data_IF_807747269591
#
_entry.id   IF_807747269591
#
_cell.length_a   1.000
_cell.length_b   1.000
_cell.length_c   1.000
_cell.angle_alpha   90.00
_cell.angle_beta   90.00
_cell.angle_gamma   90.00
#
_symmetry.space_group_name_H-M   'P 1'
#
loop_
_entity.id
_entity.type
_entity.pdbx_description
1 polymer ?
#
# COMPACT_ATOMS: atom_id res chain seq x y z
N UNK A 1 -12.63 12.42 5.68
CA UNK A 1 -12.13 11.84 4.27
C UNK A 1 -11.88 10.38 5.46
N UNK A 2 -12.30 8.94 5.37
CA UNK A 2 -12.28 7.93 6.36
C UNK A 2 -10.74 7.24 6.43
N UNK A 3 -10.12 6.59 6.95
CA UNK A 3 -9.28 6.04 6.95
C UNK A 3 -8.80 5.19 6.16
N UNK A 4 -9.36 4.29 5.86
CA UNK A 4 -9.55 3.45 4.64
C UNK A 4 -9.37 4.03 3.13
N UNK A 5 -10.23 5.25 3.13
CA UNK A 5 -9.78 5.97 1.59
C UNK A 5 -8.42 6.28 1.57
N UNK A 6 -7.97 7.05 2.82
CA UNK A 6 -6.77 7.55 2.66
C UNK A 6 -5.48 6.59 2.51
N UNK A 7 -5.56 5.39 3.16
CA UNK A 7 -4.70 3.85 3.24
C UNK A 7 -4.63 3.88 1.73
N UNK A 8 -5.67 3.37 1.04
CA UNK A 8 -5.96 3.12 -0.36
C UNK A 8 -5.32 3.96 -1.41
N UNK A 9 -5.71 5.38 -0.93
CA UNK A 9 -5.23 6.46 -2.19
C UNK A 9 -3.35 6.47 -2.18
N UNK A 10 -3.14 6.12 -0.92
CA UNK A 10 -1.40 6.45 -0.81
C UNK A 10 -0.76 4.90 -1.07
N UNK A 11 -1.57 4.15 -0.72
CA UNK A 11 -0.96 2.45 -1.32
C UNK A 11 -1.30 2.66 -3.05
N UNK A 12 -1.96 3.53 -3.78
CA UNK A 12 -2.28 2.93 -5.29
C UNK A 12 -1.38 4.36 -5.44
N UNK A 13 -1.06 5.29 -4.68
CA UNK A 13 0.12 6.52 -5.29
C UNK A 13 1.90 5.78 -5.33
N UNK A 14 1.97 5.06 -4.10
CA UNK A 14 2.90 4.21 -4.36
C UNK A 14 3.04 3.32 -5.28
N UNK A 15 2.25 2.30 -5.35
CA UNK A 15 2.14 1.48 -6.60
C UNK A 15 2.36 2.32 -8.05
N UNK A 16 1.82 3.11 -8.30
CA UNK A 16 2.44 4.26 -9.29
C UNK A 16 3.77 4.62 -9.37
N UNK A 17 4.41 4.98 -8.50
CA UNK A 17 5.59 5.41 -8.60
C UNK A 17 6.25 4.06 -8.84
N UNK A 18 6.19 2.78 -7.78
CA UNK A 18 6.80 1.81 -8.27
C UNK A 18 6.72 1.27 -9.63
N UNK A 19 5.47 1.21 -10.07
CA UNK A 19 5.64 0.63 -12.07
C UNK A 19 6.13 2.09 -12.56
N UNK A 20 6.62 3.19 -12.39
CA UNK A 20 7.12 4.47 -13.01
C UNK A 20 8.34 4.32 -13.33
N UNK A 21 8.84 3.99 -11.95
CA UNK A 21 10.72 4.06 -11.90
C UNK A 21 11.27 2.85 -11.66
N UNK A 22 10.14 2.04 -11.36
CA UNK A 22 11.01 0.75 -10.95
C UNK A 22 10.83 -0.59 -12.23
N UNK A 23 9.83 -0.22 -12.95
CA UNK A 23 9.14 -1.65 -13.77
C UNK A 23 8.13 -2.18 -13.47
N UNK A 24 7.80 -1.87 -12.05
CA UNK A 24 7.20 -3.35 -11.28
C UNK A 24 6.17 -4.04 -11.49
N UNK A 25 5.84 -4.98 -11.53
CA UNK A 25 4.40 -5.34 -11.84
C UNK A 25 3.71 -5.30 -10.34
N UNK A 26 2.36 -5.36 -10.31
CA UNK A 26 2.09 -5.22 -8.92
C UNK A 26 0.99 -6.85 -8.65
N UNK A 27 1.35 -7.86 -8.04
CA UNK A 27 0.42 -8.52 -8.27
C UNK A 27 -0.48 -8.96 -7.38
N UNK A 28 -0.82 -8.43 -6.20
CA UNK A 28 -1.93 -8.58 -5.50
C UNK A 28 -2.06 -7.55 -4.75
N UNK A 29 -3.26 -7.55 -4.04
CA UNK A 29 -3.47 -6.57 -3.20
C UNK A 29 -4.46 -7.41 -1.54
N UNK A 30 -4.41 -6.63 -0.55
CA UNK A 30 -4.67 -6.89 0.65
C UNK A 30 -5.24 -5.69 1.26
N UNK A 31 -6.72 -5.83 1.79
CA UNK A 31 -6.66 -4.79 3.21
C UNK A 31 -7.43 -5.23 4.14
N UNK A 32 -6.85 -4.18 5.27
CA UNK A 32 -7.27 -5.23 6.62
C UNK A 32 -8.91 -4.28 6.80
N UNK A 33 -10.12 -5.12 7.32
CA UNK A 33 -10.80 -4.51 6.57
C UNK A 33 -11.73 -3.88 8.06
N UNK A 34 -10.91 -4.26 8.88
CA UNK A 34 -11.41 -4.01 10.61
C UNK A 34 -11.48 -2.75 10.74
N UNK A 35 -10.54 -1.93 11.03
CA UNK A 35 -10.77 -0.51 10.40
C UNK A 35 -10.47 0.70 9.60
N UNK A 36 -9.89 -0.28 9.17
CA UNK A 36 -9.74 -0.17 7.17
C UNK A 36 -7.84 1.12 7.02
N UNK A 37 -7.18 0.51 8.42
CA UNK A 37 -6.12 1.60 8.48
C UNK A 37 -4.92 0.57 7.80
N UNK A 38 -4.89 -0.39 7.66
CA UNK A 38 -4.00 -1.19 6.90
C UNK A 38 -3.99 -1.89 5.47
N UNK A 39 -2.92 -1.67 4.35
CA UNK A 39 -3.31 -2.11 3.34
C UNK A 39 -2.10 -2.49 3.11
N UNK A 40 -1.92 -3.66 2.05
CA UNK A 40 -0.41 -4.38 1.56
C UNK A 40 -0.79 -4.89 0.18
N UNK A 41 0.44 -4.72 -0.45
CA UNK A 41 0.33 -5.31 -2.24
C UNK A 41 1.67 -6.29 -2.57
N UNK A 42 1.53 -7.18 -3.18
CA UNK A 42 3.05 -7.63 -3.63
C UNK A 42 3.11 -6.77 -5.25
N UNK A 43 4.57 -6.08 -5.20
CA UNK A 43 5.03 -5.60 -6.19
C UNK A 43 6.38 -6.62 -6.45
N UNK A 44 6.44 -7.18 -8.43
CA UNK A 44 7.54 -7.87 -8.67
C UNK A 44 8.77 -6.66 -9.45
N UNK A 45 9.62 -6.97 -9.22
CA UNK A 45 10.23 -5.79 -9.65
C UNK A 45 11.63 -6.53 -10.10
N UNK A 46 12.25 -6.61 -10.93
CA UNK A 46 13.50 -7.24 -11.67
C UNK A 46 13.48 -8.69 -11.20
N UNK A 47 11.75 -9.45 -11.32
CA UNK A 47 12.43 -10.79 -11.17
C UNK A 47 11.86 -10.97 -9.67
N UNK A 48 12.05 -9.90 -8.58
CA UNK A 48 11.92 -10.23 -7.42
C UNK A 48 10.63 -9.79 -6.61
N UNK A 49 10.14 -10.71 -5.97
CA UNK A 49 9.05 -10.08 -4.96
C UNK A 49 9.24 -9.26 -3.43
N UNK A 50 8.16 -8.56 -3.55
CA UNK A 50 8.93 -7.43 -2.52
C UNK A 50 7.34 -7.43 -2.08
N UNK A 51 6.97 -7.62 -0.64
CA UNK A 51 5.38 -7.69 -0.12
C UNK A 51 5.89 -6.22 0.96
N UNK A 52 4.60 -5.30 0.46
CA UNK A 52 4.58 -3.75 1.18
C UNK A 52 3.87 -3.50 1.60
N UNK A 53 3.39 -3.06 2.84
CA UNK A 53 2.16 -3.10 4.21
C UNK A 53 2.40 -1.51 4.43
N UNK A 54 1.31 -0.83 3.93
CA UNK A 54 1.28 0.64 4.75
C UNK A 54 0.16 0.45 5.93
N UNK A 55 0.57 1.20 6.87
CA UNK A 55 -0.78 0.69 8.13
C UNK A 55 -0.47 2.35 8.59
N UNK A 56 -1.76 2.99 9.06
CA UNK A 56 -1.54 4.20 9.87
C UNK A 56 -1.22 3.99 11.36
N UNK A 57 -0.52 4.68 12.13
CA UNK A 57 -0.40 4.58 13.16
C UNK A 57 -1.45 5.27 14.23
N UNK A 58 -2.04 5.08 14.94
CA UNK A 58 -3.29 5.80 15.89
C UNK A 58 -2.49 6.69 16.85
N UNK A 59 -2.35 7.61 16.74
CA UNK A 59 -1.15 8.84 17.27
C UNK A 59 -2.07 9.53 18.53
N UNK A 60 -2.07 8.76 19.42
CA UNK A 60 -2.62 9.92 20.30
C UNK A 60 -2.40 11.27 20.84
N UNK A 61 -1.46 11.49 20.48
CA UNK A 61 -1.15 12.88 20.90
C UNK A 61 -1.94 13.62 20.24
N UNK A 62 -2.52 14.41 20.55
CA UNK A 62 -2.88 14.75 19.94
C UNK A 62 -3.04 15.69 20.11
#
# INVERSE_FOLDING_TARGET
MSKLTETNELMLAIEQMLIKNFNASITGHGQCTTDGCAADFTAVIDGIEYNLTIEQQENDDD
#
